data_IF_972568520252
#
_entry.id   IF_972568520252
#
_cell.length_a   1.000
_cell.length_b   1.000
_cell.length_c   1.000
_cell.angle_alpha   90.00
_cell.angle_beta   90.00
_cell.angle_gamma   90.00
#
_symmetry.space_group_name_H-M   'P 1'
#
loop_
_entity.id
_entity.type
_entity.pdbx_description
1 polymer ?
#
# COMPACT_ATOMS: atom_id res chain seq x y z
N UNK A 1 17.25 32.62 -26.55
CA UNK A 1 17.13 32.27 -27.78
C UNK A 1 15.63 31.67 -27.22
N UNK A 2 14.54 31.36 -28.21
CA UNK A 2 13.36 30.98 -27.53
C UNK A 2 13.49 28.97 -27.37
N UNK A 3 12.84 28.80 -26.57
CA UNK A 3 12.77 27.90 -26.44
C UNK A 3 12.05 26.51 -27.65
N UNK A 4 12.03 25.86 -28.38
CA UNK A 4 11.65 25.15 -29.34
C UNK A 4 10.92 23.54 -29.41
N UNK A 5 9.67 22.89 -29.43
CA UNK A 5 9.19 21.94 -29.11
C UNK A 5 11.10 20.27 -29.03
N UNK A 6 11.59 20.76 -30.30
CA UNK A 6 12.59 19.74 -30.40
C UNK A 6 13.90 19.97 -29.57
N UNK A 7 13.60 20.97 -28.49
CA UNK A 7 14.87 21.18 -27.88
C UNK A 7 14.59 20.55 -26.37
N UNK A 8 13.19 19.76 -26.30
CA UNK A 8 12.80 19.22 -24.85
C UNK A 8 13.38 17.72 -24.76
N UNK A 9 14.48 17.52 -24.32
CA UNK A 9 15.12 16.38 -23.60
C UNK A 9 14.74 16.06 -22.40
N UNK A 10 14.74 14.44 -22.37
CA UNK A 10 15.26 14.34 -20.58
C UNK A 10 16.04 14.04 -20.16
N UNK A 11 16.10 14.50 -18.74
CA UNK A 11 17.67 14.69 -18.55
C UNK A 11 18.56 13.41 -18.76
N UNK A 12 19.87 13.84 -18.63
CA UNK A 12 20.95 12.56 -19.15
C UNK A 12 20.99 12.06 -17.82
N UNK A 13 20.51 9.97 -18.43
CA UNK A 13 21.01 9.53 -17.78
C UNK A 13 19.07 8.82 -17.29
N UNK A 14 18.12 10.03 -17.65
CA UNK A 14 16.69 9.10 -17.69
C UNK A 14 16.28 8.23 -18.55
N UNK A 15 16.78 8.36 -19.70
CA UNK A 15 16.70 7.59 -20.74
C UNK A 15 17.72 6.28 -21.41
N UNK A 16 17.99 4.95 -21.13
CA UNK A 16 18.86 4.05 -21.62
C UNK A 16 18.67 3.74 -22.90
N UNK A 17 18.87 3.55 -23.97
CA UNK A 17 18.86 3.01 -25.39
C UNK A 17 18.40 1.79 -25.05
N UNK A 18 17.46 0.87 -25.04
CA UNK A 18 17.21 -0.68 -25.09
C UNK A 18 18.26 -1.19 -25.73
N UNK A 19 19.16 -2.08 -25.08
CA UNK A 19 19.77 -3.06 -26.26
C UNK A 19 19.74 -4.07 -26.66
N UNK A 20 19.66 -3.92 -28.06
CA UNK A 20 18.96 -5.30 -28.90
C UNK A 20 20.48 -6.40 -29.81
N UNK A 21 19.99 -7.92 -28.60
CA UNK A 21 21.00 -8.79 -29.03
C UNK A 21 20.54 -9.83 -30.16
N UNK A 22 21.55 -10.34 -30.44
CA UNK A 22 21.45 -11.27 -31.68
C UNK A 22 21.45 -10.35 -33.03
N UNK A 23 22.00 -9.04 -32.61
CA UNK A 23 22.23 -7.80 -34.20
C UNK A 23 23.84 -8.32 -35.05
N UNK A 24 24.25 -9.59 -34.74
CA UNK A 24 25.66 -9.74 -35.60
C UNK A 24 26.46 -10.22 -34.14
N UNK A 25 28.05 -9.92 -34.69
CA UNK A 25 28.63 -10.62 -33.59
C UNK A 25 29.45 -9.85 -32.35
N UNK A 26 28.89 -8.20 -32.33
CA UNK A 26 29.44 -7.22 -31.47
C UNK A 26 28.67 -8.16 -29.94
N UNK A 27 29.46 -6.79 -28.93
CA UNK A 27 29.68 -7.28 -27.84
C UNK A 27 28.62 -8.05 -27.09
N UNK A 28 27.12 -8.34 -27.41
CA UNK A 28 26.06 -8.97 -27.35
C UNK A 28 25.94 -9.69 -28.21
N UNK A 29 26.33 -10.02 -29.40
CA UNK A 29 25.54 -10.32 -30.46
C UNK A 29 26.02 -11.52 -30.29
N UNK A 30 26.88 -13.00 -30.99
CA UNK A 30 25.95 -14.12 -31.31
C UNK A 30 25.40 -15.09 -29.95
N UNK A 31 25.79 -15.29 -29.08
CA UNK A 31 24.42 -15.74 -28.28
C UNK A 31 23.87 -14.92 -27.58
N UNK A 32 23.56 -13.98 -27.85
CA UNK A 32 22.85 -12.83 -26.51
C UNK A 32 22.35 -12.62 -25.77
N UNK A 33 23.67 -13.26 -25.07
CA UNK A 33 24.07 -13.59 -23.35
C UNK A 33 23.26 -14.63 -23.20
N UNK A 34 22.79 -15.85 -23.87
CA UNK A 34 22.32 -17.04 -23.17
C UNK A 34 23.71 -18.24 -23.34
N UNK A 35 24.41 -18.05 -23.84
CA UNK A 35 25.61 -19.08 -23.84
C UNK A 35 25.54 -19.91 -24.79
N UNK A 36 26.12 -20.89 -25.17
CA UNK A 36 26.10 -22.12 -26.19
C UNK A 36 25.75 -23.69 -26.04
N UNK A 37 24.87 -23.70 -24.48
CA UNK A 37 24.36 -25.22 -24.76
C UNK A 37 23.33 -25.16 -23.21
N UNK A 38 22.28 -26.07 -23.51
CA UNK A 38 21.42 -25.99 -22.09
C UNK A 38 19.76 -25.73 -22.96
N UNK A 39 19.03 -25.75 -22.11
CA UNK A 39 17.59 -25.29 -22.36
C UNK A 39 17.04 -24.15 -22.54
N UNK A 40 17.95 -23.17 -21.63
CA UNK A 40 17.62 -21.88 -21.77
C UNK A 40 18.26 -20.60 -23.08
N UNK A 41 18.67 -21.66 -23.55
CA UNK A 41 19.97 -21.32 -24.86
C UNK A 41 19.40 -21.35 -25.80
N UNK A 42 18.32 -22.30 -25.70
CA UNK A 42 17.64 -22.74 -27.12
C UNK A 42 15.64 -21.92 -26.67
N UNK A 43 15.26 -21.96 -26.08
CA UNK A 43 13.75 -21.33 -25.43
C UNK A 43 13.53 -21.09 -23.90
N UNK A 44 12.85 -20.17 -23.64
CA UNK A 44 12.45 -19.51 -22.79
C UNK A 44 12.00 -21.13 -21.58
N UNK A 45 12.49 -20.97 -20.49
CA UNK A 45 12.15 -22.12 -19.46
C UNK A 45 11.00 -21.30 -18.46
N UNK A 46 10.06 -21.75 -17.68
CA UNK A 46 8.91 -21.19 -16.96
C UNK A 46 10.14 -20.96 -15.82
N UNK A 47 9.88 -19.76 -14.63
CA UNK A 47 10.50 -19.72 -13.65
C UNK A 47 9.86 -20.84 -12.96
N UNK A 48 8.90 -21.26 -12.72
CA UNK A 48 8.75 -22.22 -12.10
C UNK A 48 8.93 -23.75 -12.20
N UNK A 49 9.80 -23.65 -13.41
CA UNK A 49 10.19 -25.08 -13.73
C UNK A 49 11.49 -25.91 -13.13
N UNK A 50 11.60 -26.68 -11.82
CA UNK A 50 12.76 -27.47 -11.41
C UNK A 50 13.06 -28.46 -11.76
N UNK A 51 13.54 -28.75 -13.13
CA UNK A 51 13.72 -29.76 -13.87
C UNK A 51 13.15 -31.30 -14.01
N UNK A 52 12.09 -31.33 -13.84
CA UNK A 52 11.04 -32.54 -13.62
C UNK A 52 10.48 -32.71 -11.94
N UNK A 53 11.25 -32.60 -11.38
CA UNK A 53 11.05 -32.01 -9.91
C UNK A 53 9.76 -31.50 -9.72
N UNK A 54 8.80 -32.04 -8.61
CA UNK A 54 7.56 -31.18 -8.01
C UNK A 54 8.16 -29.75 -7.65
N UNK A 55 7.13 -29.20 -8.26
CA UNK A 55 7.59 -27.44 -8.25
C UNK A 55 7.20 -27.17 -6.77
N UNK A 56 8.05 -26.67 -5.87
CA UNK A 56 7.62 -26.44 -4.35
C UNK A 56 5.78 -25.60 -4.01
N UNK A 57 5.39 -24.81 -4.66
CA UNK A 57 4.26 -24.62 -4.47
C UNK A 57 3.50 -25.69 -4.63
N UNK A 58 3.70 -26.95 -5.38
CA UNK A 58 3.16 -27.78 -5.44
C UNK A 58 3.02 -28.89 -4.08
N UNK A 59 4.43 -28.64 -3.61
CA UNK A 59 5.37 -29.56 -2.18
C UNK A 59 4.62 -29.12 -0.96
N UNK A 60 4.04 -27.96 -0.94
CA UNK A 60 4.00 -26.93 0.28
C UNK A 60 2.38 -27.54 0.67
N UNK A 61 1.60 -27.60 1.89
CA UNK A 61 0.78 -27.88 1.92
C UNK A 61 -0.72 -26.86 1.61
N UNK A 62 -1.69 -26.91 1.72
CA UNK A 62 -2.53 -26.18 1.08
C UNK A 62 -3.12 -24.84 2.12
N UNK A 63 -3.10 -23.91 2.18
CA UNK A 63 -3.27 -23.10 3.34
C UNK A 63 -4.78 -23.71 4.12
N UNK A 64 -5.47 -24.04 4.74
CA UNK A 64 -6.17 -24.07 5.24
C UNK A 64 -6.98 -22.58 6.04
N UNK A 65 -8.93 -23.12 5.79
CA UNK A 65 -9.66 -21.93 6.52
C UNK A 65 -9.81 -21.43 4.83
N UNK A 66 -11.00 -20.49 5.00
CA UNK A 66 -11.42 -19.35 4.36
C UNK A 66 -11.20 -17.99 4.30
N UNK A 67 -11.22 -17.27 3.16
CA UNK A 67 -11.71 -15.87 3.78
C UNK A 67 -12.66 -15.44 3.64
N UNK A 68 -13.19 -14.16 4.74
CA UNK A 68 -14.71 -14.23 4.51
C UNK A 68 -14.61 -12.99 3.71
N UNK A 69 -15.69 -13.33 2.69
CA UNK A 69 -16.05 -11.77 1.57
C UNK A 69 -16.46 -11.00 2.60
N UNK A 70 -17.46 -11.24 3.67
CA UNK A 70 -18.01 -10.05 3.64
C UNK A 70 -17.59 -9.69 4.90
N UNK A 71 -16.28 -9.70 4.96
CA UNK A 71 -15.32 -9.16 6.19
C UNK A 71 -15.51 -7.23 5.84
N UNK A 72 -15.88 -6.40 6.84
CA UNK A 72 -15.64 -5.59 7.02
C UNK A 72 -14.53 -4.90 8.01
N UNK A 73 -13.64 -4.42 7.15
CA UNK A 73 -12.33 -4.16 7.68
C UNK A 73 -12.19 -2.59 8.12
N UNK A 74 -11.94 -2.05 9.40
CA UNK A 74 -11.89 -0.95 9.45
C UNK A 74 -10.57 0.04 9.64
N UNK A 75 -10.43 0.70 9.34
CA UNK A 75 -9.19 2.18 9.37
C UNK A 75 -9.26 2.57 11.22
N UNK A 76 -8.14 2.11 11.90
CA UNK A 76 -8.15 2.30 13.26
C UNK A 76 -7.81 4.16 13.66
N UNK A 77 -8.02 4.56 14.44
CA UNK A 77 -7.81 5.57 15.19
C UNK A 77 -7.77 5.79 16.37
N UNK A 78 -6.97 6.08 17.23
CA UNK A 78 -6.44 5.59 18.46
C UNK A 78 -7.17 7.49 18.96
N UNK A 79 -7.50 7.45 20.55
CA UNK A 79 -8.06 8.60 21.01
C UNK A 79 -7.02 9.59 21.35
N UNK A 80 -5.46 8.80 22.30
CA UNK A 80 -4.67 9.55 22.36
C UNK A 80 -4.39 10.72 21.18
N UNK A 81 -4.43 9.58 19.93
CA UNK A 81 -3.72 10.41 18.22
C UNK A 81 -4.97 11.54 17.93
N UNK A 82 -5.91 11.25 18.39
CA UNK A 82 -7.05 12.22 17.84
C UNK A 82 -6.89 14.04 18.90
N UNK A 83 -6.11 13.16 20.46
CA UNK A 83 -6.14 14.99 21.09
C UNK A 83 -4.89 15.02 20.46
N UNK A 84 -3.92 14.72 19.66
CA UNK A 84 -2.63 15.55 19.03
C UNK A 84 -3.29 16.10 17.62
N UNK A 85 -4.29 15.11 16.77
CA UNK A 85 -4.71 16.09 15.71
C UNK A 85 -5.37 17.07 15.95
N UNK A 86 -6.01 17.24 16.41
CA UNK A 86 -7.39 18.38 16.96
C UNK A 86 -7.31 18.75 18.22
N UNK A 87 -5.98 19.77 18.56
CA UNK A 87 -5.74 20.30 20.15
C UNK A 87 -6.44 21.16 20.04
N UNK A 88 -7.15 22.11 19.50
CA UNK A 88 -8.09 22.96 19.59
C UNK A 88 -9.52 22.32 19.96
N UNK A 89 -9.47 21.06 19.91
CA UNK A 89 -11.35 20.57 19.63
C UNK A 89 -12.09 20.47 18.62
N UNK A 90 -13.03 20.87 19.25
CA UNK A 90 -14.52 20.75 18.13
C UNK A 90 -15.07 19.24 17.60
N UNK A 91 -15.81 19.96 15.99
CA UNK A 91 -16.60 18.18 14.97
C UNK A 91 -15.27 18.02 14.50
N UNK A 92 -15.23 16.72 14.63
CA UNK A 92 -14.40 16.03 13.66
C UNK A 92 -14.83 15.02 12.83
N UNK A 93 -15.04 14.53 11.71
CA UNK A 93 -15.81 13.64 11.08
C UNK A 93 -14.67 12.64 10.11
N UNK A 94 -15.16 11.76 9.53
CA UNK A 94 -14.47 11.06 8.77
C UNK A 94 -13.21 11.78 7.76
N UNK A 95 -13.67 13.11 7.03
CA UNK A 95 -13.76 13.55 6.32
C UNK A 95 -12.07 14.75 6.65
N UNK A 96 -12.53 14.61 7.90
CA UNK A 96 -11.70 15.44 8.70
C UNK A 96 -10.12 14.70 8.69
N UNK A 97 -10.50 13.17 9.38
CA UNK A 97 -9.52 12.79 9.30
C UNK A 97 -8.83 12.35 8.48
N UNK A 98 -9.22 12.40 7.04
CA UNK A 98 -8.84 11.97 5.73
C UNK A 98 -7.53 13.00 5.39
N UNK A 99 -8.14 14.15 5.10
CA UNK A 99 -7.65 15.79 5.60
C UNK A 99 -6.08 15.79 6.31
N UNK A 100 -6.41 15.27 7.52
CA UNK A 100 -5.03 15.54 8.15
C UNK A 100 -4.46 14.07 8.03
N UNK A 101 -4.65 13.31 7.25
CA UNK A 101 -3.65 11.83 6.99
C UNK A 101 -3.62 10.47 8.11
N UNK A 102 -4.85 11.41 9.05
CA UNK A 102 -4.92 10.10 10.06
C UNK A 102 -5.35 8.47 9.34
N UNK A 103 -6.81 8.35 8.31
CA UNK A 103 -6.95 7.42 7.67
C UNK A 103 -6.58 7.95 6.08
N UNK A 104 -7.32 6.49 5.25
CA UNK A 104 -7.04 6.80 3.90
C UNK A 104 -8.68 6.75 3.19
N UNK A 105 -9.17 7.81 2.02
CA UNK A 105 -10.61 7.49 1.75
C UNK A 105 -11.21 6.45 1.28
N UNK A 106 -12.14 5.55 1.81
CA UNK A 106 -13.07 4.87 0.44
C UNK A 106 -13.10 3.49 1.99
N UNK A 107 -12.46 3.89 3.25
CA UNK A 107 -12.83 2.18 4.15
C UNK A 107 -13.25 2.87 6.00
N UNK A 108 -14.62 2.25 6.68
CA UNK A 108 -14.94 2.98 7.80
C UNK A 108 -13.93 3.28 8.71
N UNK A 109 -14.12 3.86 9.51
CA UNK A 109 -13.32 4.18 10.15
C UNK A 109 -13.50 3.63 11.57
N UNK A 110 -12.68 2.82 12.49
CA UNK A 110 -12.85 2.98 14.09
C UNK A 110 -11.99 3.44 15.05
N UNK A 111 -12.61 3.77 15.78
CA UNK A 111 -12.19 4.58 17.27
C UNK A 111 -11.88 3.74 18.20
N UNK A 112 -10.53 3.73 18.85
CA UNK A 112 -10.17 2.35 20.02
C UNK A 112 -9.82 3.60 20.78
N UNK A 113 -9.65 3.17 22.37
CA UNK A 113 -9.30 3.59 23.41
C UNK A 113 -7.71 3.83 23.95
N UNK A 114 -7.19 3.58 22.96
CA UNK A 114 -5.47 3.80 23.47
C UNK A 114 -4.97 5.23 23.31
N UNK A 115 -4.17 5.46 24.32
CA UNK A 115 -3.69 6.83 24.85
C UNK A 115 -4.79 7.70 25.87
N UNK A 116 -4.08 8.95 25.65
CA UNK A 116 -5.34 9.71 26.34
C UNK A 116 -6.08 11.15 25.62
N UNK A 117 -7.15 11.73 26.33
CA UNK A 117 -7.32 12.70 26.01
C UNK A 117 -7.84 13.50 26.90
N UNK A 118 -7.29 14.73 26.77
CA UNK A 118 -8.01 16.33 27.58
C UNK A 118 -9.11 16.86 26.77
N UNK A 119 -8.90 17.27 25.46
CA UNK A 119 -9.76 17.89 24.38
C UNK A 119 -10.73 17.66 24.35
N UNK A 120 -11.98 18.26 24.52
CA UNK A 120 -13.78 17.87 24.06
C UNK A 120 -13.56 17.84 22.82
N UNK A 121 -13.87 17.03 22.16
CA UNK A 121 -13.44 16.99 20.84
C UNK A 121 -15.61 16.02 20.14
N UNK A 122 -15.98 16.43 19.69
CA UNK A 122 -17.58 15.31 18.97
C UNK A 122 -16.84 14.86 17.64
N UNK A 123 -16.83 13.58 18.17
CA UNK A 123 -16.47 12.92 17.07
C UNK A 123 -17.30 11.89 16.25
N UNK A 124 -17.59 11.79 14.62
CA UNK A 124 -18.50 11.45 14.14
C UNK A 124 -17.86 10.47 13.20
N UNK A 125 -18.13 9.09 13.62
CA UNK A 125 -17.23 7.64 12.54
C UNK A 125 -18.14 7.37 12.57
N UNK A 126 -17.72 5.83 11.56
CA UNK A 126 -18.73 4.64 11.62
C UNK A 126 -18.88 3.76 13.04
N UNK A 127 -17.89 3.37 13.53
CA UNK A 127 -17.66 2.69 14.55
C UNK A 127 -16.57 3.05 16.24
N UNK A 128 -16.92 3.16 17.26
CA UNK A 128 -16.15 3.11 18.67
C UNK A 128 -16.16 2.31 19.31
N UNK A 129 -15.08 1.98 19.91
CA UNK A 129 -15.06 0.60 21.02
C UNK A 129 -15.20 1.41 22.58
N UNK A 130 -15.84 0.42 23.50
CA UNK A 130 -16.39 1.13 24.72
C UNK A 130 -15.71 2.35 25.33
N UNK A 131 -14.16 1.52 25.35
CA UNK A 131 -13.40 2.56 26.41
C UNK A 131 -13.43 3.77 25.36
N UNK A 132 -13.24 3.57 24.00
CA UNK A 132 -12.97 4.88 23.22
C UNK A 132 -14.26 5.76 23.95
N UNK A 133 -15.48 5.18 23.69
CA UNK A 133 -16.81 6.33 24.19
C UNK A 133 -16.45 6.98 25.61
N UNK A 134 -16.03 5.94 26.31
CA UNK A 134 -15.75 6.71 28.06
C UNK A 134 -14.84 7.13 28.23
N UNK A 135 -13.41 7.47 27.35
CA UNK A 135 -12.74 8.65 27.75
C UNK A 135 -12.75 9.65 26.85
N UNK A 136 -13.66 9.82 25.60
CA UNK A 136 -14.07 10.87 24.52
C UNK A 136 -15.50 11.63 25.75
N UNK A 137 -16.02 10.42 26.29
CA UNK A 137 -17.42 11.28 27.48
C UNK A 137 -16.54 11.95 28.15
N UNK A 138 -15.45 11.47 28.93
CA UNK A 138 -14.87 11.72 30.21
C UNK A 138 -13.92 13.34 29.86
N UNK A 139 -13.52 13.40 28.96
CA UNK A 139 -13.16 14.61 28.38
C UNK A 139 -13.65 15.16 27.74
N UNK A 140 -15.17 15.66 28.16
CA UNK A 140 -16.46 16.79 27.81
C UNK A 140 -17.03 16.54 26.47
N UNK A 141 -16.22 15.49 25.53
CA UNK A 141 -16.73 15.54 24.09
C UNK A 141 -17.89 14.14 24.16
N UNK A 142 -18.01 14.41 22.47
CA UNK A 142 -19.80 13.19 22.25
C UNK A 142 -19.07 11.93 21.25
N UNK A 143 -19.75 10.93 21.51
CA UNK A 143 -19.42 9.98 20.38
C UNK A 143 -20.34 9.73 19.50
N UNK A 144 -20.77 10.15 18.31
CA UNK A 144 -22.00 9.96 16.91
C UNK A 144 -21.34 8.89 16.13
N UNK A 145 -22.62 8.07 16.06
CA UNK A 145 -22.43 7.23 14.91
C UNK A 145 -22.84 7.46 13.88
N UNK A 146 -22.26 7.22 12.55
CA UNK A 146 -23.08 7.98 10.84
C UNK A 146 -23.52 6.62 10.71
#
# INVERSE_FOLDING_TARGET
MSLKLHHLRPAPGAKTAKTRVGRGEASKGKTAGRGTKGTKARYQVPAAFEGGQMPIHMRLPKLRGFKNPFKVTYQVVNVGRLGDLFPDGGAVTSADLVAKGAVRDGAPVKVLGEGEISVAVQVSVEAFSAQAKEKIAAAGGSANLI
#
